data_IF_346019919441
#
_entry.id   IF_346019919441
#
_cell.length_a   1.000
_cell.length_b   1.000
_cell.length_c   1.000
_cell.angle_alpha   90.00
_cell.angle_beta   90.00
_cell.angle_gamma   90.00
#
_symmetry.space_group_name_H-M   'P 1'
#
loop_
_entity.id
_entity.type
_entity.pdbx_description
1 polymer ?
#
# COMPACT_ATOMS: atom_id res chain seq x y z
N UNK A 1 10.82 -13.04 7.84
CA UNK A 1 9.51 -12.39 8.23
C UNK A 1 9.90 -12.15 9.74
N UNK A 2 8.68 -10.72 9.94
CA UNK A 2 8.46 -10.55 11.18
C UNK A 2 6.95 -9.70 11.34
N UNK A 3 6.45 -9.06 12.53
CA UNK A 3 5.11 -8.22 12.29
C UNK A 3 5.50 -6.82 12.50
N UNK A 4 4.62 -6.62 11.81
CA UNK A 4 4.87 -5.23 11.34
C UNK A 4 4.34 -4.47 10.38
N UNK A 5 4.45 -3.33 10.31
CA UNK A 5 3.29 -2.78 9.51
C UNK A 5 4.22 -1.43 8.70
N UNK A 6 4.08 -1.02 7.45
CA UNK A 6 4.96 -0.26 6.34
C UNK A 6 3.77 0.28 6.32
N UNK A 7 4.42 1.58 6.39
CA UNK A 7 3.97 2.83 5.62
C UNK A 7 4.53 3.92 4.31
N UNK A 8 3.86 3.62 3.35
CA UNK A 8 4.92 4.02 2.31
C UNK A 8 4.30 5.39 1.57
N UNK A 9 4.86 6.40 1.28
CA UNK A 9 4.74 7.28 0.77
C UNK A 9 5.38 7.75 -0.54
N UNK A 10 4.48 8.45 -2.14
CA UNK A 10 5.69 8.36 -2.99
C UNK A 10 5.75 10.19 -3.07
N UNK A 11 7.00 10.64 -3.45
CA UNK A 11 7.17 11.76 -3.56
C UNK A 11 7.41 12.27 -5.35
N UNK A 12 7.57 11.06 -5.73
CA UNK A 12 8.33 11.26 -7.28
C UNK A 12 7.98 10.36 -7.86
N UNK A 13 7.99 9.80 -9.12
CA UNK A 13 7.81 8.68 -9.94
C UNK A 13 6.57 7.95 -9.98
N UNK A 14 6.91 6.63 -10.52
CA UNK A 14 5.71 5.70 -10.51
C UNK A 14 6.28 4.46 -9.49
N UNK A 15 5.52 3.81 -8.89
CA UNK A 15 5.98 2.84 -8.09
C UNK A 15 4.66 1.75 -8.30
N UNK A 16 4.94 0.68 -8.73
CA UNK A 16 4.19 -0.79 -8.03
C UNK A 16 4.16 -1.07 -7.37
N UNK A 17 3.31 -1.84 -6.35
CA UNK A 17 3.31 -2.07 -5.10
C UNK A 17 2.55 -3.79 -5.41
N UNK A 18 3.43 -4.83 -4.98
CA UNK A 18 2.96 -5.63 -4.80
C UNK A 18 3.02 -6.30 -3.16
N UNK A 19 1.50 -6.80 -2.96
CA UNK A 19 1.43 -7.66 -1.36
C UNK A 19 0.42 -8.69 -1.63
N UNK A 20 0.82 -9.67 -1.23
CA UNK A 20 0.54 -10.86 -1.71
C UNK A 20 -0.26 -11.02 -3.19
N UNK A 21 -1.47 -11.09 -3.31
CA UNK A 21 -1.92 -10.94 -4.46
C UNK A 21 -2.59 -9.75 -5.12
N UNK A 22 -2.23 -8.77 -4.21
CA UNK A 22 -2.68 -7.52 -4.18
C UNK A 22 -1.58 -6.66 -5.03
N UNK A 23 -2.08 -5.83 -5.91
CA UNK A 23 -0.69 -4.92 -6.66
C UNK A 23 -1.64 -3.34 -7.20
N UNK A 24 -1.04 -2.76 -6.86
CA UNK A 24 -1.38 -0.87 -7.74
C UNK A 24 -0.37 -0.36 -7.82
N UNK A 25 -0.60 0.66 -8.64
CA UNK A 25 0.22 1.46 -9.08
C UNK A 25 0.07 3.00 -8.52
N UNK A 26 1.11 3.26 -7.81
CA UNK A 26 1.27 4.34 -6.64
C UNK A 26 1.76 5.33 -7.55
N UNK A 27 1.30 6.69 -7.80
CA UNK A 27 1.59 7.70 -8.16
C UNK A 27 2.41 9.25 -7.05
N UNK A 28 2.97 10.14 -7.15
CA UNK A 28 3.16 11.19 -6.19
C UNK A 28 2.05 11.56 -5.83
N UNK A 29 2.35 11.46 -4.50
CA UNK A 29 1.33 11.86 -3.35
C UNK A 29 0.59 10.99 -2.89
N UNK A 30 0.50 9.51 -3.47
CA UNK A 30 -0.39 8.46 -2.87
C UNK A 30 0.47 8.53 -1.61
N UNK A 31 -0.36 7.47 -1.34
CA UNK A 31 0.49 6.72 0.14
C UNK A 31 -0.47 5.34 0.51
N UNK A 32 0.26 4.51 1.00
CA UNK A 32 -0.47 3.09 1.44
C UNK A 32 0.37 2.81 2.87
N UNK A 33 -0.38 2.18 3.70
CA UNK A 33 0.25 1.05 4.70
C UNK A 33 -0.43 -0.06 4.69
N UNK A 34 0.33 -0.83 4.83
CA UNK A 34 0.24 -2.14 4.97
C UNK A 34 1.04 -3.25 5.79
N UNK A 35 0.52 -4.89 6.10
CA UNK A 35 0.95 -5.38 6.78
C UNK A 35 2.41 -6.20 6.36
N UNK A 36 3.49 -5.66 6.91
CA UNK A 36 4.62 -6.24 6.39
C UNK A 36 4.85 -7.69 6.86
N UNK A 37 4.31 -8.33 7.23
CA UNK A 37 3.93 -9.82 7.08
C UNK A 37 3.81 -10.63 6.47
N UNK A 38 3.47 -9.74 5.05
CA UNK A 38 2.78 -10.25 3.91
C UNK A 38 3.92 -10.15 2.99
N UNK A 39 4.19 -11.38 1.74
CA UNK A 39 5.54 -11.03 1.03
C UNK A 39 5.16 -9.82 0.30
N UNK A 40 5.73 -9.36 0.18
CA UNK A 40 5.71 -7.87 -0.87
C UNK A 40 6.83 -7.46 -1.65
N UNK A 41 6.75 -6.23 -2.65
CA UNK A 41 8.01 -6.13 -3.54
C UNK A 41 7.42 -4.60 -3.54
N UNK A 42 8.70 -3.84 -4.61
CA UNK A 42 8.59 -2.57 -4.95
C UNK A 42 9.60 -2.27 -6.44
N UNK A 43 8.71 -2.12 -7.00
CA UNK A 43 9.47 -1.97 -8.43
C UNK A 43 8.89 -0.44 -8.93
N UNK A 44 9.97 0.03 -9.49
CA UNK A 44 9.71 0.87 -10.06
C UNK A 44 9.10 1.15 -11.14
N UNK A 45 7.90 1.69 -11.48
CA UNK A 45 7.09 1.71 -12.83
C UNK A 45 7.24 3.12 -13.62
N UNK A 46 8.23 4.49 -13.63
CA UNK A 46 8.36 5.29 -13.98
C UNK A 46 9.75 5.24 -15.19
N UNK A 47 10.01 6.08 -16.03
CA UNK A 47 10.89 6.01 -16.29
C UNK A 47 12.17 6.41 -15.78
N UNK A 48 12.03 7.82 -15.23
CA UNK A 48 12.70 8.71 -13.88
C UNK A 48 12.58 7.73 -12.41
N UNK A 49 13.43 7.31 -11.33
CA UNK A 49 13.73 6.82 -10.68
C UNK A 49 12.12 7.65 -10.15
N UNK A 50 11.95 6.21 -9.31
CA UNK A 50 10.60 6.56 -8.13
C UNK A 50 11.31 7.42 -6.83
N UNK A 51 10.95 7.92 -5.80
CA UNK A 51 11.19 8.47 -4.93
C UNK A 51 10.64 8.19 -3.68
N UNK A 52 10.66 7.78 -2.76
CA UNK A 52 9.38 7.35 -1.77
C UNK A 52 10.11 7.50 -0.40
N UNK A 53 8.66 7.79 0.42
CA UNK A 53 9.62 7.41 1.97
C UNK A 53 8.80 6.43 2.61
N UNK A 54 9.67 5.63 3.01
CA UNK A 54 9.25 4.40 4.01
C UNK A 54 9.05 4.51 5.38
N UNK A 55 8.30 4.01 5.91
CA UNK A 55 8.40 4.14 7.29
C UNK A 55 7.77 2.87 8.27
N UNK A 56 8.39 2.26 9.02
CA UNK A 56 8.57 0.43 9.38
C UNK A 56 8.19 0.69 10.78
N UNK A 57 6.56 0.49 10.96
CA UNK A 57 6.76 0.19 12.53
C UNK A 57 6.12 -0.92 13.32
N UNK A 58 7.05 -1.23 14.61
CA UNK A 58 6.99 -2.66 14.65
C UNK A 58 5.93 -3.07 15.78
N UNK A 59 5.24 -2.43 15.97
CA UNK A 59 4.50 -2.49 16.66
C UNK A 59 2.60 -2.56 15.44
N UNK A 60 2.12 -3.27 15.31
CA UNK A 60 0.93 -3.40 14.60
C UNK A 60 -0.01 -2.68 15.22
N UNK A 61 -0.17 -1.34 13.81
CA UNK A 61 -1.63 -1.22 14.27
C UNK A 61 -3.02 -1.96 14.57
N UNK A 62 -4.31 -1.60 14.62
CA UNK A 62 -5.58 -2.59 14.92
C UNK A 62 -5.48 -2.78 12.80
N UNK A 63 -5.43 -3.63 13.03
CA UNK A 63 -5.21 -4.94 11.72
C UNK A 63 -6.43 -3.88 10.56
N UNK A 64 -5.81 -3.67 9.58
CA UNK A 64 -6.20 -3.59 8.21
C UNK A 64 -5.39 -3.77 7.59
N UNK A 65 -6.22 -4.54 6.18
CA UNK A 65 -5.49 -5.49 5.27
C UNK A 65 -4.59 -4.95 4.20
N UNK A 66 -4.54 -3.82 3.37
CA UNK A 66 -4.37 -2.52 2.72
C UNK A 66 -5.48 -1.61 2.96
N UNK A 67 -4.58 -0.11 3.23
CA UNK A 67 -4.82 1.15 3.08
C UNK A 67 -3.77 1.98 2.02
N UNK A 68 -4.76 2.65 0.80
CA UNK A 68 -4.14 3.63 0.30
C UNK A 68 -4.74 4.63 0.24
N UNK A 69 -4.15 5.70 0.67
CA UNK A 69 -4.67 7.26 0.98
C UNK A 69 -3.82 7.70 -0.65
N UNK A 70 -4.61 8.04 -0.76
CA UNK A 70 -4.50 8.73 -2.75
C UNK A 70 -5.33 10.45 -2.19
N UNK A 71 -4.58 11.17 -2.55
CA UNK A 71 -4.77 12.80 -1.70
C UNK A 71 -5.65 12.84 -1.03
N UNK A 72 -5.53 11.93 0.10
CA UNK A 72 -6.13 12.01 1.43
C UNK A 72 -7.49 11.46 1.81
N UNK A 73 -7.61 10.45 0.80
CA UNK A 73 -8.97 9.99 0.86
C UNK A 73 -8.44 8.41 1.21
N UNK A 74 -8.38 8.20 1.95
CA UNK A 74 -8.87 6.17 2.50
C UNK A 74 -9.16 5.27 1.55
N UNK A 75 -9.07 4.50 1.00
CA UNK A 75 -9.33 3.51 -0.23
C UNK A 75 -8.52 2.15 0.02
N UNK A 76 -9.15 1.20 0.31
CA UNK A 76 -9.59 0.17 0.28
C UNK A 76 -8.96 -0.66 -1.43
N UNK A 77 -7.37 -1.60 -1.39
CA UNK A 77 -7.30 -1.94 -2.47
C UNK A 77 -8.43 -2.61 -3.15
N UNK A 78 -8.14 -3.14 -4.36
CA UNK A 78 -8.92 -3.81 -5.25
C UNK A 78 -8.41 -5.64 -4.78
N UNK A 79 -9.35 -6.68 -4.17
CA UNK A 79 -8.98 -7.67 -3.76
C UNK A 79 -8.99 -8.21 -2.29
N UNK A 80 -8.99 -7.33 -2.18
CA UNK A 80 -8.89 -7.39 -0.11
C UNK A 80 -10.29 -7.86 0.03
N UNK A 81 -9.92 -9.00 1.17
CA UNK A 81 -11.09 -9.63 1.74
C UNK A 81 -11.83 -8.97 2.50
N UNK A 82 -11.65 -7.77 3.52
CA UNK A 82 -12.11 -6.60 3.58
C UNK A 82 -13.53 -6.02 3.22
N UNK A 83 -12.62 -5.70 1.94
CA UNK A 83 -13.43 -4.68 0.81
C UNK A 83 -14.38 -5.37 0.17
N UNK A 84 -14.36 -6.98 0.37
CA UNK A 84 -15.90 -7.32 -0.10
C UNK A 84 -16.95 -7.34 0.57
N UNK A 85 -17.29 -6.46 1.56
CA UNK A 85 -18.09 -6.62 2.35
C UNK A 85 -19.46 -5.71 1.59
N UNK A 86 -20.55 -5.75 1.50
CA UNK A 86 -21.14 -5.44 0.67
C UNK A 86 -21.43 -4.40 0.24
N UNK A 87 -20.92 -3.79 -0.39
CA UNK A 87 -21.30 -4.06 -1.29
C UNK A 87 -20.78 -2.62 -1.02
N UNK A 88 -20.61 -2.86 -1.13
CA UNK A 88 -20.14 -2.31 -1.29
C UNK A 88 -19.14 -2.00 -2.01
N UNK A 89 -19.78 -2.70 -2.22
CA UNK A 89 -19.38 -2.60 -3.02
C UNK A 89 -19.81 -1.42 -3.60
N UNK A 90 -19.77 -1.34 -3.47
CA UNK A 90 -19.88 -1.16 -3.78
C UNK A 90 -19.68 -0.51 -4.39
#
# INVERSE_FOLDING_TARGET
MHAGFEFLYVLEGELDLRHGENQCTLEPGDAVYFDASTPHSYVCASKKPADVLIVTMHQPPPVQPVTLLRQGVPRALPGNPAHTAPGSQQ
#
